data_IF_734701031049
#
_entry.id   IF_734701031049
#
_cell.length_a   1.000
_cell.length_b   1.000
_cell.length_c   1.000
_cell.angle_alpha   90.00
_cell.angle_beta   90.00
_cell.angle_gamma   90.00
#
_symmetry.space_group_name_H-M   'P 1'
#
loop_
_entity.id
_entity.type
_entity.pdbx_description
1 polymer ?
#
# COMPACT_ATOMS: atom_id res chain seq x y z
N UNK A 1 9.56 -9.91 17.48
CA UNK A 1 10.27 -9.89 15.78
C UNK A 1 8.75 -9.68 15.46
N UNK A 2 8.97 -9.26 13.79
CA UNK A 2 8.25 -9.51 13.19
C UNK A 2 8.26 -10.15 12.04
N UNK A 3 7.31 -10.65 11.83
CA UNK A 3 6.94 -11.83 10.55
C UNK A 3 7.08 -10.96 9.04
N UNK A 4 6.61 -9.56 8.86
CA UNK A 4 7.09 -9.13 7.52
C UNK A 4 7.83 -8.20 7.61
N UNK A 5 8.76 -7.84 6.80
CA UNK A 5 9.91 -6.32 6.72
C UNK A 5 8.96 -5.33 5.72
N UNK A 6 8.19 -4.14 6.07
CA UNK A 6 7.81 -3.22 5.49
C UNK A 6 8.87 -2.15 4.85
N UNK A 7 9.25 -1.79 3.74
CA UNK A 7 10.32 -0.77 3.35
C UNK A 7 8.79 0.46 3.49
N UNK A 8 9.19 1.97 4.27
CA UNK A 8 8.71 2.67 4.15
C UNK A 8 8.50 3.61 2.39
N UNK A 9 7.66 4.11 1.71
CA UNK A 9 7.66 4.35 0.29
C UNK A 9 8.51 5.64 0.07
N UNK A 10 8.74 6.37 0.98
CA UNK A 10 10.07 7.25 1.22
C UNK A 10 11.27 6.50 1.03
N UNK A 11 11.62 5.39 1.27
CA UNK A 11 12.59 4.86 1.57
C UNK A 11 13.07 3.52 0.24
N UNK A 12 12.41 3.57 -0.61
CA UNK A 12 11.88 2.61 -1.50
C UNK A 12 13.24 2.26 -2.49
N UNK A 13 13.66 2.96 -2.19
CA UNK A 13 15.42 2.91 -3.05
C UNK A 13 16.44 3.03 -2.14
N UNK A 14 15.94 3.05 -1.32
CA UNK A 14 17.55 3.16 0.03
C UNK A 14 18.00 1.48 -0.41
N UNK A 15 19.23 1.46 -1.04
CA UNK A 15 19.85 0.46 -1.20
C UNK A 15 20.43 -0.20 -0.02
N UNK A 16 21.09 0.24 1.13
CA UNK A 16 21.32 -0.12 2.18
C UNK A 16 20.41 -0.97 3.12
N UNK A 17 19.41 -0.23 3.27
CA UNK A 17 18.22 -0.62 3.85
C UNK A 17 17.53 -1.82 3.09
N UNK A 18 17.01 -1.85 1.74
CA UNK A 18 16.81 -2.99 0.79
C UNK A 18 17.39 -4.43 1.06
N UNK A 19 18.89 -4.08 0.96
CA UNK A 19 19.64 -5.70 1.03
C UNK A 19 19.33 -5.69 1.91
N UNK A 20 19.69 -5.12 3.51
CA UNK A 20 19.43 -5.52 4.97
C UNK A 20 18.19 -6.21 5.58
N UNK A 21 17.04 -5.63 4.87
CA UNK A 21 16.36 -6.51 4.52
C UNK A 21 16.14 -7.79 4.01
N UNK A 22 16.68 -7.91 2.96
CA UNK A 22 16.51 -9.16 2.06
C UNK A 22 17.70 -10.04 2.99
N UNK A 23 18.57 -9.38 3.42
CA UNK A 23 19.84 -10.31 4.13
C UNK A 23 18.76 -11.40 5.55
N UNK A 24 18.09 -10.59 5.79
CA UNK A 24 17.29 -11.60 6.95
C UNK A 24 16.62 -12.39 7.05
N UNK A 25 16.12 -12.77 5.00
CA UNK A 25 15.36 -14.01 5.14
C UNK A 25 13.88 -14.02 5.11
N UNK A 26 13.69 -13.31 5.76
CA UNK A 26 12.22 -12.86 5.96
C UNK A 26 11.24 -11.91 4.48
N UNK A 27 10.07 -12.47 4.65
CA UNK A 27 9.29 -11.57 3.72
C UNK A 27 9.30 -10.18 3.45
N UNK A 28 9.85 -9.32 2.68
CA UNK A 28 9.63 -8.05 2.56
C UNK A 28 8.54 -7.49 1.43
N UNK A 29 7.61 -6.64 2.42
CA UNK A 29 6.63 -5.54 1.75
C UNK A 29 7.45 -4.22 1.29
N UNK A 30 7.63 -3.95 -0.06
CA UNK A 30 8.14 -2.53 -0.64
C UNK A 30 7.07 -1.36 -0.85
N UNK A 31 6.77 -0.73 -0.14
CA UNK A 31 6.00 0.47 -0.59
C UNK A 31 6.17 0.95 -1.56
N UNK A 32 5.20 1.32 -2.70
CA UNK A 32 5.29 2.30 -3.84
C UNK A 32 6.26 3.97 -3.40
N UNK A 33 6.85 4.43 -3.97
CA UNK A 33 7.25 5.77 -3.74
C UNK A 33 6.01 6.47 -4.39
N UNK A 34 5.48 7.08 -3.75
CA UNK A 34 4.35 8.22 -4.37
C UNK A 34 4.91 9.33 -5.95
N UNK A 35 6.41 9.76 -5.92
CA UNK A 35 7.15 9.55 -7.08
C UNK A 35 7.22 8.49 -8.09
N UNK A 36 7.49 7.10 -7.72
CA UNK A 36 8.07 5.83 -8.81
C UNK A 36 6.43 5.55 -9.36
N UNK A 37 7.01 5.53 -11.09
CA UNK A 37 6.23 5.14 -11.86
C UNK A 37 5.81 3.35 -11.37
N UNK A 38 5.34 2.26 -12.10
CA UNK A 38 5.02 1.23 -11.10
C UNK A 38 6.14 -0.18 -12.04
N UNK A 39 6.89 0.46 -13.03
CA UNK A 39 8.05 -0.52 -13.56
C UNK A 39 9.69 -0.22 -13.00
N UNK A 40 9.16 1.27 -12.59
CA UNK A 40 10.74 1.22 -11.79
C UNK A 40 10.63 0.55 -10.78
N UNK A 41 9.68 0.10 -9.72
CA UNK A 41 9.64 -0.74 -8.57
C UNK A 41 10.59 -2.26 -8.53
N UNK A 42 10.84 -2.67 -9.76
CA UNK A 42 11.87 -3.99 -10.31
C UNK A 42 12.94 -3.65 -9.83
N UNK A 43 13.77 -2.91 -9.81
CA UNK A 43 15.19 -2.13 -9.33
C UNK A 43 14.87 -2.26 -7.87
N UNK A 44 13.70 -1.86 -6.83
CA UNK A 44 13.89 -2.20 -5.79
C UNK A 44 13.58 -3.53 -5.21
N UNK A 45 12.77 -4.17 -5.82
CA UNK A 45 12.43 -6.12 -5.41
C UNK A 45 14.07 -6.62 -5.84
N UNK A 46 14.50 -6.54 -6.97
CA UNK A 46 15.83 -7.44 -7.24
C UNK A 46 16.89 -6.63 -6.12
N UNK A 47 16.75 -6.11 -5.54
CA UNK A 47 17.90 -5.41 -4.39
C UNK A 47 17.67 -6.49 -3.23
N UNK A 48 16.64 -6.28 -3.29
CA UNK A 48 15.51 -7.51 -1.72
C UNK A 48 16.21 -8.91 -2.17
N UNK A 49 16.03 -9.13 -3.36
CA UNK A 49 16.07 -10.46 -3.82
C UNK A 49 17.40 -10.94 -4.20
N UNK A 50 18.25 -9.96 -4.37
CA UNK A 50 19.87 -10.17 -4.57
C UNK A 50 20.61 -10.29 -3.60
N UNK A 51 20.16 -9.37 -2.41
CA UNK A 51 20.12 -10.27 -0.89
C UNK A 51 20.42 -10.77 -0.09
N UNK A 52 19.19 -11.71 -0.27
CA UNK A 52 18.89 -12.99 0.44
C UNK A 52 17.42 -13.66 -0.36
N UNK A 53 16.98 -14.93 0.43
CA UNK A 53 16.52 -15.72 0.08
C UNK A 53 14.97 -15.22 0.23
N UNK A 54 14.68 -13.47 0.66
CA UNK A 54 12.82 -13.27 0.94
C UNK A 54 12.32 -13.37 -0.05
N UNK A 55 11.06 -13.33 0.25
CA UNK A 55 9.85 -13.67 -0.79
C UNK A 55 10.01 -12.03 -0.53
N UNK A 56 9.22 -11.70 -1.93
CA UNK A 56 9.05 -10.14 -2.15
C UNK A 56 7.70 -9.86 -2.60
N UNK A 57 6.97 -8.63 -1.49
CA UNK A 57 5.64 -8.08 -2.28
C UNK A 57 5.90 -6.48 -3.14
N UNK A 58 4.88 -5.86 -3.42
CA UNK A 58 4.73 -4.15 -3.80
C UNK A 58 3.46 -3.96 -3.46
N UNK A 59 3.44 -2.58 -2.68
CA UNK A 59 2.13 -2.35 -2.31
C UNK A 59 2.07 -0.69 -2.98
N UNK A 60 0.92 -0.98 -3.72
CA UNK A 60 0.61 0.71 -4.23
C UNK A 60 -0.64 1.29 -3.17
N UNK A 61 0.22 2.25 -3.07
CA UNK A 61 -0.35 3.29 -1.96
C UNK A 61 -0.76 4.77 -2.68
N UNK A 62 -0.76 4.81 -3.81
CA UNK A 62 -0.69 6.28 -4.70
C UNK A 62 -0.04 6.83 -5.12
N UNK A 63 0.02 8.00 -5.86
CA UNK A 63 0.71 8.28 -6.81
C UNK A 63 0.62 10.39 -6.89
N UNK A 64 1.77 10.92 -6.45
CA UNK A 64 1.49 12.51 -6.17
C UNK A 64 0.54 12.88 -7.46
N UNK A 65 -0.75 14.13 -7.24
CA UNK A 65 -1.24 13.90 -7.95
C UNK A 65 -1.43 15.65 -8.21
N UNK A 66 -1.01 16.74 -8.56
CA UNK A 66 -0.47 18.12 -7.87
C UNK A 66 -0.20 18.62 -6.93
N UNK A 67 -0.37 18.98 -5.85
CA UNK A 67 0.08 19.44 -4.82
C UNK A 67 -0.89 19.35 -3.41
N UNK A 68 -0.72 18.13 -2.39
CA UNK A 68 -1.54 17.70 -0.91
C UNK A 68 -2.52 17.31 -1.82
N UNK A 69 -1.76 15.93 -2.15
CA UNK A 69 -3.45 15.27 -3.31
C UNK A 69 -2.55 13.71 -3.79
N UNK A 70 -3.27 12.67 -4.21
CA UNK A 70 -2.98 11.24 -4.48
C UNK A 70 -3.69 11.20 -4.90
N UNK A 71 -3.70 9.85 -6.43
CA UNK A 71 -4.61 9.63 -7.42
C UNK A 71 -3.81 7.80 -7.17
N UNK A 72 -4.80 7.10 -7.28
CA UNK A 72 -4.72 5.34 -7.60
C UNK A 72 -4.75 5.45 -9.01
N UNK A 73 -3.86 4.91 -9.70
CA UNK A 73 -4.13 4.55 -11.23
C UNK A 73 -4.35 3.15 -10.88
N UNK A 74 -5.57 2.54 -11.38
CA UNK A 74 -5.50 1.18 -11.59
C UNK A 74 -5.30 0.33 -11.99
N UNK A 75 -4.32 1.21 -13.31
CA UNK A 75 -3.10 0.19 -14.19
C UNK A 75 -2.13 -0.61 -13.54
N UNK A 76 -1.52 0.07 -12.68
CA UNK A 76 -0.67 0.14 -11.51
C UNK A 76 -0.77 -1.24 -11.32
N UNK A 77 -1.90 -2.21 -10.65
CA UNK A 77 -1.73 -3.50 -10.55
C UNK A 77 -0.93 -4.49 -11.07
N UNK A 78 -2.16 -4.63 -12.55
CA UNK A 78 -1.65 -5.33 -13.38
C UNK A 78 0.39 -4.90 -13.69
N UNK A 79 0.58 -3.56 -13.92
CA UNK A 79 1.81 -3.02 -14.57
C UNK A 79 3.06 -3.51 -13.69
N UNK A 80 2.75 -3.64 -12.27
CA UNK A 80 3.58 -3.44 -10.71
C UNK A 80 3.58 -5.15 -10.77
N UNK A 81 2.31 -6.12 -11.14
CA UNK A 81 2.47 -7.54 -10.95
C UNK A 81 3.31 -8.15 -12.68
N UNK A 82 3.40 -7.59 -13.29
CA UNK A 82 4.09 -8.00 -14.80
C UNK A 82 5.59 -7.23 -14.72
N UNK A 83 5.94 -6.21 -14.29
CA UNK A 83 7.36 -5.34 -14.01
C UNK A 83 8.24 -5.95 -12.71
N UNK A 84 7.62 -6.76 -11.98
CA UNK A 84 7.77 -6.89 -10.29
C UNK A 84 8.08 -8.36 -10.02
N UNK A 85 7.20 -9.39 -10.47
CA UNK A 85 6.57 -10.51 -10.86
C UNK A 85 6.59 -11.25 -9.59
N UNK A 86 5.42 -10.45 -8.85
CA UNK A 86 5.03 -10.21 -7.14
C UNK A 86 3.74 -9.68 -6.54
N UNK A 87 3.38 -10.85 -5.60
CA UNK A 87 2.71 -10.04 -5.38
C UNK A 87 2.22 -8.43 -4.95
N UNK A 88 0.68 -7.96 -5.69
CA UNK A 88 0.21 -6.23 -5.57
C UNK A 88 -0.66 -5.82 -4.43
N UNK A 89 -0.01 -5.57 -3.53
CA UNK A 89 -0.92 -5.17 -2.14
C UNK A 89 -1.66 -3.92 -2.32
N UNK A 90 -2.51 -3.35 -2.28
CA UNK A 90 -3.11 -2.00 -2.21
C UNK A 90 -3.29 -1.46 -0.76
N UNK A 91 -2.50 -0.51 -0.38
CA UNK A 91 -2.69 0.12 0.85
C UNK A 91 -3.94 1.60 0.62
N UNK A 92 -5.53 0.66 0.93
CA UNK A 92 -6.32 1.76 1.12
C UNK A 92 -6.73 2.50 1.99
N UNK A 93 -5.76 2.54 3.17
CA UNK A 93 -6.00 3.92 3.62
C UNK A 93 -4.95 4.70 3.54
N UNK A 94 -3.38 4.54 2.76
CA UNK A 94 -3.00 5.31 2.59
C UNK A 94 -3.27 6.44 1.15
N UNK A 95 -3.89 5.82 0.67
CA UNK A 95 -4.35 6.21 -0.67
C UNK A 95 -4.66 7.13 -0.68
N UNK A 96 -5.68 7.13 0.27
CA UNK A 96 -6.21 9.08 0.68
C UNK A 96 -6.18 9.61 1.27
N UNK A 97 -5.03 9.55 1.38
CA UNK A 97 -4.01 10.78 2.51
C UNK A 97 -3.92 12.06 1.44
N UNK A 98 -4.07 13.45 2.32
CA UNK A 98 -3.92 14.69 2.03
C UNK A 98 -2.96 15.25 2.13
N UNK A 99 -1.23 14.53 1.76
CA UNK A 99 -0.10 15.10 2.34
C UNK A 99 -0.03 16.60 2.99
N UNK A 100 -0.20 16.81 3.52
CA UNK A 100 0.62 18.03 4.46
C UNK A 100 -0.61 19.13 4.48
N UNK A 101 -2.39 18.57 4.36
CA UNK A 101 -3.14 19.41 4.55
C UNK A 101 -4.28 19.35 5.39
N UNK A 102 -3.94 18.96 6.45
CA UNK A 102 -3.66 18.72 7.83
C UNK A 102 -3.71 20.01 8.74
N UNK A 103 -4.20 19.67 10.16
CA UNK A 103 -3.68 21.12 11.18
C UNK A 103 -2.41 21.18 11.34
N UNK A 104 -1.59 22.33 11.42
CA UNK A 104 -0.21 21.99 11.92
C UNK A 104 0.68 21.58 10.82
N UNK A 105 0.27 20.84 9.45
CA UNK A 105 1.37 20.39 8.78
C UNK A 105 1.23 19.35 8.53
N UNK A 106 0.16 18.57 9.37
CA UNK A 106 0.07 16.78 9.42
C UNK A 106 -0.82 16.92 8.31
N UNK A 107 -0.40 15.17 7.72
CA UNK A 107 -1.33 14.91 6.61
C UNK A 107 -3.21 14.78 6.82
N UNK A 108 -3.56 15.59 6.37
CA UNK A 108 -5.27 14.82 6.28
C UNK A 108 -5.66 13.66 5.47
N UNK A 109 -6.73 13.64 5.34
CA UNK A 109 -7.09 12.18 4.36
C UNK A 109 -8.82 12.22 4.31
N UNK A 110 -9.10 11.62 3.66
CA UNK A 110 -10.41 11.23 2.78
C UNK A 110 -10.77 9.66 2.94
N UNK A 111 -11.00 9.18 4.69
CA UNK A 111 -11.58 7.93 4.43
C UNK A 111 -12.80 7.79 4.15
N UNK A 112 -13.68 8.36 3.72
CA UNK A 112 -15.08 8.15 2.75
C UNK A 112 -14.60 7.89 1.68
N UNK A 113 -13.38 7.39 0.85
CA UNK A 113 -13.17 6.99 -0.55
C UNK A 113 -12.72 5.52 0.07
N UNK A 114 -11.92 5.22 1.61
CA UNK A 114 -11.24 3.69 1.08
C UNK A 114 -12.26 2.51 1.08
N UNK A 115 -13.73 2.55 1.24
CA UNK A 115 -14.23 1.41 0.50
C UNK A 115 -14.60 1.06 -0.84
N UNK A 116 -14.56 2.35 -1.67
CA UNK A 116 -14.71 2.34 -2.74
C UNK A 116 -13.41 2.29 -3.85
N UNK A 117 -12.11 2.50 -3.10
CA UNK A 117 -10.92 2.43 -3.59
C UNK A 117 -10.41 0.52 -3.20
N UNK A 118 -10.91 0.46 -2.26
CA UNK A 118 -10.41 -1.27 -1.46
C UNK A 118 -11.07 -1.95 -2.87
N UNK A 119 -12.44 -1.52 -3.04
CA UNK A 119 -13.22 -2.64 -4.19
C UNK A 119 -12.87 -2.58 -5.78
N UNK A 120 -12.22 -1.48 -5.93
CA UNK A 120 -11.69 -1.49 -7.07
C UNK A 120 -10.69 -1.52 -7.33
N UNK A 121 -9.47 -1.57 -6.36
CA UNK A 121 -8.46 -2.98 -6.64
C UNK A 121 -8.16 -4.11 -6.63
N UNK A 122 -9.23 -4.51 -5.58
CA UNK A 122 -9.58 -5.94 -5.69
C UNK A 122 -9.87 -5.97 -7.17
N UNK A 123 -10.93 -5.93 -7.62
CA UNK A 123 -11.76 -5.90 -9.11
C UNK A 123 -10.49 -5.40 -10.25
N UNK A 124 -9.52 -4.73 -10.04
CA UNK A 124 -8.20 -3.87 -10.92
C UNK A 124 -7.12 -5.52 -10.49
N UNK A 125 -7.38 -6.52 -9.76
CA UNK A 125 -6.58 -7.51 -9.86
C UNK A 125 -5.13 -6.98 -8.38
N UNK A 126 -5.91 -6.44 -7.47
CA UNK A 126 -4.47 -6.91 -6.45
C UNK A 126 -4.61 -8.23 -5.88
N UNK A 127 -3.82 -8.44 -4.74
CA UNK A 127 -3.32 -9.96 -4.40
C UNK A 127 -3.93 -9.57 -2.79
N UNK A 128 -3.80 -8.31 -2.04
CA UNK A 128 -3.86 -8.34 -1.32
C UNK A 128 -4.27 -6.66 -0.75
N UNK A 129 -5.27 -6.38 0.59
CA UNK A 129 -5.34 -4.92 1.24
C UNK A 129 -4.56 -4.44 1.96
N UNK A 130 -4.10 -3.75 2.09
CA UNK A 130 -3.34 -3.22 3.81
C UNK A 130 -4.29 -2.11 4.15
N UNK A 131 -5.18 -2.22 5.47
CA UNK A 131 -5.84 -0.90 5.92
C UNK A 131 -5.33 -0.71 7.20
N UNK A 132 -5.40 0.94 7.85
CA UNK A 132 -5.36 1.03 8.92
C UNK A 132 -6.95 1.11 9.88
N UNK A 133 -6.75 0.67 10.76
CA UNK A 133 -8.03 0.76 11.62
C UNK A 133 -7.90 1.25 12.96
N UNK A 134 -9.06 1.82 13.90
CA UNK A 134 -8.90 2.49 14.82
C UNK A 134 -10.30 2.26 15.42
N UNK A 135 -10.90 2.40 16.95
CA UNK A 135 -12.17 2.04 17.12
C UNK A 135 -12.39 3.80 17.02
N UNK A 136 -11.91 4.28 17.34
CA UNK A 136 -12.17 5.92 17.00
C UNK A 136 -10.93 6.75 16.32
N UNK A 137 -10.63 6.87 15.23
CA UNK A 137 -10.00 7.66 14.36
C UNK A 137 -10.18 8.76 14.21
N UNK A 138 -11.27 9.49 15.20
CA UNK A 138 -10.87 11.25 15.06
C UNK A 138 -9.88 11.49 16.42
N UNK A 139 -9.58 10.63 17.53
CA UNK A 139 -8.31 11.07 18.53
C UNK A 139 -7.69 9.60 17.92
N UNK A 140 -6.76 9.12 17.13
CA UNK A 140 -6.03 8.53 16.52
C UNK A 140 -4.60 9.20 16.92
N UNK A 141 -3.64 8.97 17.83
CA UNK A 141 -2.33 9.74 17.05
C UNK A 141 -1.59 9.83 16.08
N UNK A 142 -1.94 8.99 14.71
CA UNK A 142 -1.77 9.77 13.80
C UNK A 142 -2.33 9.11 12.88
N UNK A 143 -2.65 9.75 11.46
CA UNK A 143 -3.12 9.27 10.55
C UNK A 143 -4.82 9.11 10.42
N UNK A 144 -5.56 9.21 11.81
CA UNK A 144 -6.79 9.06 11.86
C UNK A 144 -7.47 9.63 10.54
N UNK A 145 -7.88 10.80 10.17
CA UNK A 145 -8.29 11.08 8.84
C UNK A 145 -8.20 9.55 7.61
N UNK A 146 -7.24 8.85 8.03
CA UNK A 146 -7.25 7.69 7.04
C UNK A 146 -7.74 6.30 7.09
N UNK A 147 -8.16 6.08 8.41
CA UNK A 147 -8.39 5.04 8.83
C UNK A 147 -9.58 4.28 8.99
N UNK A 148 -9.97 3.38 7.95
CA UNK A 148 -11.21 3.00 8.65
C UNK A 148 -11.99 3.09 10.38
N UNK A 149 -12.68 3.22 10.29
CA UNK A 149 -13.25 2.85 11.67
C UNK A 149 -13.86 1.64 12.13
N UNK A 150 -13.30 1.27 13.05
CA UNK A 150 -13.09 -0.81 13.31
C UNK A 150 -14.21 -1.21 12.97
N UNK A 151 -15.76 -0.74 13.26
CA UNK A 151 -16.92 -1.27 13.24
C UNK A 151 -16.85 -1.66 11.97
N UNK A 152 -16.71 -0.50 10.66
CA UNK A 152 -16.79 -0.73 9.27
C UNK A 152 -16.00 -1.84 8.82
N UNK A 153 -15.09 -2.48 9.42
CA UNK A 153 -13.68 -2.99 9.13
C UNK A 153 -13.93 -4.04 8.19
N UNK A 154 -15.18 -5.00 8.90
CA UNK A 154 -15.71 -6.43 8.90
C UNK A 154 -16.56 -6.54 7.81
N UNK A 155 -17.22 -5.47 7.55
CA UNK A 155 -18.03 -5.55 5.98
C UNK A 155 -17.74 -5.14 5.26
N UNK A 156 -17.10 -4.02 4.84
CA UNK A 156 -15.66 -4.07 4.15
C UNK A 156 -14.66 -5.34 3.53
N UNK A 157 -14.24 -6.26 4.19
CA UNK A 157 -13.77 -7.32 4.09
C UNK A 157 -14.27 -8.40 3.53
N UNK A 158 -15.58 -8.39 3.84
CA UNK A 158 -16.74 -9.73 3.35
C UNK A 158 -16.48 -9.65 2.15
N UNK A 159 -17.34 -8.11 1.79
CA UNK A 159 -17.32 -7.80 0.37
C UNK A 159 -15.94 -7.91 -0.27
N UNK A 160 -14.96 -6.91 -0.08
CA UNK A 160 -13.91 -7.69 -0.24
C UNK A 160 -13.54 -8.98 -1.03
N UNK A 161 -13.68 -9.91 -0.28
CA UNK A 161 -13.58 -11.52 -0.52
C UNK A 161 -14.25 -11.72 -1.52
N UNK A 162 -15.82 -11.57 -1.10
CA UNK A 162 -16.97 -11.97 -1.96
C UNK A 162 -16.34 -11.34 -3.74
N UNK A 163 -15.77 -10.10 -3.35
CA UNK A 163 -15.60 -9.63 -4.90
C UNK A 163 -14.48 -10.70 -5.34
N UNK A 164 -13.48 -9.98 -4.63
CA UNK A 164 -12.02 -11.46 -5.21
C UNK A 164 -12.52 -12.51 -5.54
N UNK A 165 -12.96 -13.31 -4.78
CA UNK A 165 -13.66 -14.59 -5.18
C UNK A 165 -14.38 -14.45 -6.67
N UNK A 166 -15.44 -13.92 -6.99
CA UNK A 166 -15.91 -13.21 -7.92
C UNK A 166 -15.19 -13.08 -9.36
N UNK A 167 -14.12 -12.06 -9.11
CA UNK A 167 -13.40 -11.69 -10.30
C UNK A 167 -12.06 -13.09 -10.28
N UNK A 168 -11.90 -13.51 -10.26
CA UNK A 168 -11.62 -14.61 -10.32
C UNK A 168 -11.73 -16.24 -10.38
N UNK A 169 -13.23 -16.20 -10.46
CA UNK A 169 -13.61 -17.64 -10.53
C UNK A 169 -13.58 -17.89 -12.25
#
# INVERSE_FOLDING_TARGET
MADVLQIPAFLCRQTDLLEAAGATGKPVNVKKGQWMHPEGMRGALDKVRGAGPSEVAVTERGTFFGYGDLVVDMRAFTRLRQACDAPVIFDATHSVQQPGRGQGGASGGAREFIPSLALAAVAAGAHGLFMETHPDPDHAPSDGPNMIPLEQLDALVERAVALWALVRA
#
